data_IF_941692759167
#
_entry.id   IF_941692759167
#
_cell.length_a   1.000
_cell.length_b   1.000
_cell.length_c   1.000
_cell.angle_alpha   90.00
_cell.angle_beta   90.00
_cell.angle_gamma   90.00
#
_symmetry.space_group_name_H-M   'P 1'
#
loop_
_entity.id
_entity.type
_entity.pdbx_description
1 polymer ?
#
# COMPACT_ATOMS: atom_id res chain seq x y z
N UNK A 1 -1.80 45.39 6.40
CA UNK A 1 -1.24 45.01 4.87
C UNK A 1 -0.10 44.03 4.77
N UNK A 2 0.23 42.94 5.02
CA UNK A 2 1.02 41.72 4.91
C UNK A 2 0.67 40.57 5.03
N UNK A 3 -1.17 40.40 4.79
CA UNK A 3 -1.86 39.59 4.87
C UNK A 3 -2.06 38.64 3.75
N UNK A 4 -2.31 40.05 2.59
CA UNK A 4 -2.72 40.27 1.23
C UNK A 4 -1.78 39.97 0.40
N UNK A 5 -0.28 39.38 0.31
CA UNK A 5 0.51 39.63 -0.09
C UNK A 5 1.27 38.35 -0.68
N UNK A 6 0.63 37.00 0.30
CA UNK A 6 0.93 35.89 0.50
C UNK A 6 -0.38 35.11 -0.39
N UNK A 7 -1.32 35.53 -0.76
CA UNK A 7 -2.60 34.62 -1.07
C UNK A 7 -2.04 35.22 -2.89
N UNK A 8 -1.15 35.97 -3.34
CA UNK A 8 -1.56 36.20 -4.42
C UNK A 8 -0.08 35.46 -4.62
N UNK A 9 0.92 35.29 -4.44
CA UNK A 9 2.01 34.48 -5.11
C UNK A 9 1.37 33.07 -4.92
N UNK A 10 0.42 32.45 -4.98
CA UNK A 10 -0.17 31.21 -4.96
C UNK A 10 -1.21 31.54 -6.29
N UNK A 11 -1.29 32.82 -6.33
CA UNK A 11 -2.59 32.74 -7.73
C UNK A 11 -2.29 32.88 -9.00
N UNK A 12 -0.69 33.03 -9.12
CA UNK A 12 -0.30 33.66 -10.38
C UNK A 12 0.47 32.30 -10.87
N UNK A 13 0.53 30.55 -10.41
CA UNK A 13 0.80 29.76 -10.71
C UNK A 13 -0.10 28.81 -12.03
N UNK A 14 -1.31 29.24 -11.51
CA UNK A 14 -2.39 28.36 -11.90
C UNK A 14 -2.97 28.93 -13.36
N UNK A 15 -2.02 29.57 -14.31
CA UNK A 15 -2.98 30.19 -15.42
C UNK A 15 -1.84 29.72 -16.50
N UNK A 16 -0.60 29.41 -16.72
CA UNK A 16 0.18 28.96 -17.48
C UNK A 16 1.12 27.81 -17.78
N UNK A 17 0.36 26.56 -17.89
CA UNK A 17 0.64 25.29 -18.19
C UNK A 17 -0.67 24.09 -18.75
N UNK A 18 -0.90 24.99 -19.47
CA UNK A 18 -1.63 24.03 -20.79
C UNK A 18 0.21 23.55 -22.01
N UNK A 19 0.69 22.65 -20.89
CA UNK A 19 1.87 22.47 -21.76
C UNK A 19 2.48 20.95 -21.10
N UNK A 20 1.70 20.36 -21.95
CA UNK A 20 2.27 18.81 -21.98
C UNK A 20 2.70 17.64 -20.72
N UNK A 21 1.99 16.71 -20.73
CA UNK A 21 2.19 15.47 -19.80
C UNK A 21 3.92 14.96 -20.35
N UNK A 22 4.71 15.74 -19.69
CA UNK A 22 5.72 15.48 -19.87
C UNK A 22 5.68 13.83 -18.82
N UNK A 23 6.09 12.81 -20.06
CA UNK A 23 6.60 11.55 -19.37
C UNK A 23 7.26 11.51 -18.29
N UNK A 24 7.36 11.54 -17.29
CA UNK A 24 8.64 11.36 -16.49
C UNK A 24 9.16 10.43 -17.06
N UNK A 25 10.68 9.93 -17.46
CA UNK A 25 11.36 9.39 -18.08
C UNK A 25 11.31 7.73 -17.41
N UNK A 26 11.76 8.33 -15.71
CA UNK A 26 11.71 7.44 -15.02
C UNK A 26 10.88 5.71 -14.78
N UNK A 27 9.32 6.28 -15.06
CA UNK A 27 8.61 5.74 -14.77
C UNK A 27 8.07 4.96 -16.33
N UNK A 28 8.52 5.92 -17.22
CA UNK A 28 8.32 4.59 -18.86
C UNK A 28 9.45 3.62 -18.95
N UNK A 29 10.58 3.87 -18.60
CA UNK A 29 11.63 2.97 -18.93
C UNK A 29 11.43 1.86 -17.33
N UNK A 30 10.49 2.37 -15.97
CA UNK A 30 10.64 1.48 -14.93
C UNK A 30 9.37 0.39 -15.95
N UNK A 31 8.38 1.17 -16.26
CA UNK A 31 7.56 -0.22 -16.61
C UNK A 31 7.67 -0.77 -17.97
N UNK A 32 8.66 -0.31 -19.23
CA UNK A 32 8.89 -1.11 -19.78
C UNK A 32 10.11 -1.71 -19.22
N UNK A 33 10.85 -1.76 -18.78
CA UNK A 33 11.71 -3.04 -17.77
C UNK A 33 10.53 -4.20 -17.21
N UNK A 34 9.68 -3.50 -16.32
CA UNK A 34 8.61 -4.44 -15.43
C UNK A 34 8.10 -5.57 -17.02
N UNK A 35 7.74 -4.76 -17.84
CA UNK A 35 7.18 -5.39 -19.09
C UNK A 35 7.87 -6.56 -19.94
N UNK A 36 9.31 -6.05 -20.11
CA UNK A 36 10.39 -7.10 -20.47
C UNK A 36 10.24 -8.25 -19.20
N UNK A 37 10.76 -8.08 -18.18
CA UNK A 37 10.75 -9.09 -17.08
C UNK A 37 9.34 -9.77 -16.71
N UNK A 38 8.53 -9.26 -17.21
CA UNK A 38 6.78 -10.06 -16.95
C UNK A 38 7.31 -11.45 -18.31
N UNK A 39 7.25 -10.89 -19.11
CA UNK A 39 7.75 -11.66 -20.71
C UNK A 39 8.87 -12.57 -20.32
N UNK A 40 9.88 -12.21 -19.81
CA UNK A 40 10.58 -13.34 -19.66
C UNK A 40 10.39 -14.50 -18.35
N UNK A 41 9.41 -14.14 -17.34
CA UNK A 41 9.15 -14.87 -16.32
C UNK A 41 8.06 -15.62 -16.78
N UNK A 42 6.69 -14.97 -17.91
CA UNK A 42 6.08 -16.11 -18.34
C UNK A 42 6.43 -17.18 -19.12
N UNK A 43 7.61 -16.71 -20.44
CA UNK A 43 8.58 -17.39 -20.68
C UNK A 43 9.12 -18.85 -20.37
N UNK A 44 9.78 -18.39 -19.35
CA UNK A 44 10.42 -19.65 -17.91
C UNK A 44 9.33 -20.22 -17.26
N UNK A 45 8.14 -19.63 -17.29
CA UNK A 45 7.27 -20.46 -16.42
C UNK A 45 7.28 -19.80 -14.59
N UNK A 46 8.07 -19.22 -14.70
CA UNK A 46 8.36 -18.48 -13.55
C UNK A 46 7.52 -17.84 -12.57
N UNK A 47 7.41 -18.90 -11.24
CA UNK A 47 6.39 -19.01 -10.02
C UNK A 47 7.03 -17.46 -9.26
N UNK A 48 7.81 -16.85 -9.15
CA UNK A 48 8.53 -15.89 -8.46
C UNK A 48 9.04 -14.50 -9.35
N UNK A 49 8.24 -13.31 -8.90
CA UNK A 49 8.42 -12.33 -9.66
C UNK A 49 8.86 -10.95 -8.80
N UNK A 50 10.35 -10.29 -9.07
CA UNK A 50 10.67 -9.42 -8.58
C UNK A 50 10.10 -8.01 -9.56
N UNK A 51 9.79 -6.84 -8.73
CA UNK A 51 10.18 -5.60 -9.68
C UNK A 51 10.61 -4.68 -8.60
N UNK A 52 11.12 -4.95 -7.06
CA UNK A 52 11.24 -4.20 -6.44
C UNK A 52 12.20 -3.13 -6.69
N UNK A 53 13.49 -3.65 -7.50
CA UNK A 53 14.51 -2.79 -8.08
C UNK A 53 13.64 -1.57 -8.69
N UNK A 54 12.30 -1.76 -9.18
CA UNK A 54 11.88 -0.87 -10.57
C UNK A 54 11.30 0.27 -9.59
N UNK A 55 12.02 1.18 -8.76
CA UNK A 55 11.81 2.19 -8.07
C UNK A 55 10.59 3.09 -8.24
N UNK A 56 10.92 3.22 -9.43
CA UNK A 56 9.87 4.43 -10.05
C UNK A 56 8.79 3.55 -10.95
N UNK A 57 8.47 2.45 -10.74
CA UNK A 57 7.46 1.60 -11.17
C UNK A 57 5.76 1.71 -10.59
N UNK A 58 5.27 3.02 -11.67
CA UNK A 58 4.03 3.27 -11.24
C UNK A 58 2.74 2.55 -11.46
N UNK A 59 2.69 2.08 -12.18
CA UNK A 59 1.51 0.84 -12.51
C UNK A 59 2.39 -0.49 -13.25
N UNK A 60 1.41 -1.51 -12.83
CA UNK A 60 1.70 -2.22 -13.44
C UNK A 60 1.21 -2.85 -14.38
N UNK A 61 1.98 -3.45 -15.28
CA UNK A 61 1.34 -4.14 -16.45
C UNK A 61 0.55 -5.20 -16.71
N UNK A 62 -0.45 -5.01 -17.01
CA UNK A 62 -1.46 -5.94 -17.26
C UNK A 62 -1.69 -7.24 -17.38
N UNK A 63 -0.40 -7.58 -18.69
CA UNK A 63 -0.13 -9.23 -19.05
C UNK A 63 0.83 -9.30 -17.40
N UNK A 64 0.92 -8.73 -16.03
CA UNK A 64 0.87 -10.10 -14.77
C UNK A 64 -0.05 -10.88 -14.89
N UNK A 65 -0.97 -10.83 -15.12
CA UNK A 65 -2.01 -11.22 -14.92
C UNK A 65 -2.61 -13.04 -16.13
N UNK A 66 -1.16 -12.54 -16.45
CA UNK A 66 -1.21 -14.34 -17.38
C UNK A 66 0.01 -14.72 -16.65
N UNK A 67 0.08 -14.32 -15.59
CA UNK A 67 1.25 -14.91 -14.53
C UNK A 67 0.19 -16.20 -13.77
N UNK A 68 -0.45 -16.63 -14.48
CA UNK A 68 -1.29 -17.68 -13.75
C UNK A 68 -0.81 -18.64 -12.42
N UNK A 69 0.48 -19.07 -12.52
CA UNK A 69 0.86 -19.91 -11.53
C UNK A 69 1.91 -19.23 -10.95
N UNK A 70 1.54 -17.87 -10.89
CA UNK A 70 2.65 -16.67 -9.79
C UNK A 70 2.30 -17.05 -8.32
N UNK A 71 3.49 -17.47 -7.49
CA UNK A 71 3.16 -17.62 -6.19
C UNK A 71 3.45 -16.41 -5.70
N UNK A 72 4.81 -15.73 -5.70
CA UNK A 72 5.40 -14.51 -5.29
C UNK A 72 5.73 -13.27 -6.31
N UNK A 73 4.68 -12.70 -5.78
CA UNK A 73 4.99 -11.07 -5.97
C UNK A 73 5.77 -10.08 -5.07
N UNK A 74 6.82 -9.27 -5.70
CA UNK A 74 7.83 -8.22 -5.16
C UNK A 74 8.01 -7.16 -5.63
N UNK A 75 6.83 -6.02 -5.02
CA UNK A 75 6.72 -5.08 -5.37
C UNK A 75 6.99 -3.63 -4.44
N UNK A 76 7.84 -4.28 -3.52
CA UNK A 76 8.68 -3.36 -1.79
C UNK A 76 9.19 -2.12 -2.98
N UNK A 77 8.73 -0.71 -2.31
CA UNK A 77 9.48 0.51 -2.92
C UNK A 77 9.04 1.12 -3.78
N UNK A 78 8.56 0.29 -4.61
CA UNK A 78 7.81 0.65 -6.13
C UNK A 78 6.84 2.37 -5.74
N UNK A 79 6.43 2.98 -7.05
CA UNK A 79 5.34 3.74 -7.29
C UNK A 79 3.59 3.32 -7.10
N UNK A 80 3.82 1.85 -7.31
CA UNK A 80 2.68 1.59 -7.59
C UNK A 80 1.53 1.77 -6.65
N UNK A 81 0.33 1.97 -7.01
CA UNK A 81 -0.68 2.94 -6.59
C UNK A 81 -2.08 2.01 -6.49
N UNK A 82 -2.15 1.07 -7.69
CA UNK A 82 -3.25 0.17 -7.91
C UNK A 82 -2.82 -1.26 -8.33
N UNK A 83 -3.53 -1.96 -7.86
CA UNK A 83 -2.99 -3.61 -7.63
C UNK A 83 -4.06 -4.25 -8.51
N UNK A 84 -5.38 -4.19 -8.66
CA UNK A 84 -6.50 -4.28 -9.57
C UNK A 84 -6.01 -5.53 -10.55
N UNK A 85 -5.08 -5.42 -11.16
CA UNK A 85 -4.41 -6.06 -12.05
C UNK A 85 -4.15 -7.50 -11.26
N UNK A 86 -4.00 -7.82 -10.11
CA UNK A 86 -3.60 -8.94 -9.65
C UNK A 86 -4.71 -9.59 -8.80
N UNK A 87 -6.33 -9.62 -9.31
CA UNK A 87 -6.96 -9.99 -8.74
C UNK A 87 -7.55 -11.10 -9.43
N UNK A 88 -7.07 -11.33 -10.18
CA UNK A 88 -7.11 -13.12 -11.13
C UNK A 88 -6.26 -14.02 -10.74
N UNK A 89 -4.80 -13.54 -10.08
CA UNK A 89 -4.20 -14.59 -9.42
C UNK A 89 -4.26 -15.54 -8.61
N UNK A 90 -5.01 -16.64 -8.90
CA UNK A 90 -5.08 -17.81 -7.90
C UNK A 90 -4.60 -18.22 -7.46
N UNK A 91 -3.50 -18.40 -7.41
CA UNK A 91 -2.04 -19.48 -7.12
C UNK A 91 -1.68 -18.20 -6.05
N UNK A 92 -1.04 -16.46 -6.19
CA UNK A 92 -0.42 -15.74 -5.70
C UNK A 92 -0.71 -16.16 -4.00
N UNK A 93 0.91 -16.65 -3.09
CA UNK A 93 0.59 -16.54 -2.02
C UNK A 93 1.45 -15.89 -0.86
N UNK A 94 2.15 -15.29 -1.89
CA UNK A 94 2.73 -14.30 -1.03
C UNK A 94 3.29 -13.14 -1.95
N UNK A 95 2.75 -11.29 -1.60
CA UNK A 95 2.59 -10.03 -1.88
C UNK A 95 3.33 -9.18 -1.45
N UNK A 96 4.35 -8.54 -1.56
CA UNK A 96 4.85 -7.49 -0.92
C UNK A 96 4.74 -6.32 -1.46
N UNK A 97 4.05 -5.69 -0.74
CA UNK A 97 3.61 -4.20 -1.18
C UNK A 97 4.10 -3.10 -0.11
N UNK A 98 5.41 -3.58 0.40
CA UNK A 98 5.54 -2.61 1.63
C UNK A 98 5.92 -0.83 0.89
N UNK A 99 5.93 -0.13 1.37
CA UNK A 99 6.44 1.20 0.94
C UNK A 99 6.01 1.42 -0.53
N UNK A 100 4.91 1.35 -0.64
CA UNK A 100 4.00 1.24 -2.60
C UNK A 100 3.42 2.56 -2.24
N UNK A 101 2.43 2.98 -3.10
CA UNK A 101 1.76 3.50 -2.76
C UNK A 101 0.16 3.93 -2.58
N UNK A 102 -0.53 2.54 -2.59
CA UNK A 102 -1.02 1.52 -2.22
C UNK A 102 -2.51 2.26 -1.20
N UNK A 103 -3.48 2.36 -1.43
CA UNK A 103 -4.35 3.02 -1.10
C UNK A 103 -5.79 2.67 -1.10
N UNK A 104 -5.77 1.87 -1.36
CA UNK A 104 -6.86 0.91 -1.34
C UNK A 104 -6.23 -0.69 -1.66
N UNK A 105 -6.89 -1.75 -0.89
CA UNK A 105 -6.81 -2.95 -0.83
C UNK A 105 -8.24 -4.21 -1.35
N UNK A 106 -9.16 -3.31 -1.64
CA UNK A 106 -10.48 -4.05 -2.35
C UNK A 106 -9.76 -4.75 -3.51
N UNK A 107 -8.71 -4.47 -4.49
CA UNK A 107 -8.58 -5.18 -5.46
C UNK A 107 -8.17 -6.60 -5.06
N UNK A 108 -7.48 -6.55 -4.01
CA UNK A 108 -6.69 -8.10 -3.40
C UNK A 108 -7.76 -8.81 -2.78
N UNK A 109 -8.91 -8.59 -2.18
CA UNK A 109 -10.37 -9.17 -1.67
C UNK A 109 -10.03 -10.36 -2.10
N UNK A 110 -10.49 -11.64 -1.53
CA UNK A 110 -10.91 -12.60 -2.34
C UNK A 110 -9.76 -13.64 -3.13
N UNK A 111 -8.30 -13.48 -3.41
CA UNK A 111 -7.14 -13.91 -3.87
C UNK A 111 -7.32 -14.98 -3.16
N UNK A 112 -7.62 -16.28 -3.61
CA UNK A 112 -7.79 -17.39 -2.32
C UNK A 112 -6.47 -18.06 -1.95
N UNK A 113 -5.40 -17.94 -2.35
CA UNK A 113 -4.26 -18.69 -2.20
C UNK A 113 -3.28 -17.53 -1.26
N UNK A 114 -3.79 -16.37 -1.13
CA UNK A 114 -3.06 -15.65 -0.29
C UNK A 114 -2.79 -15.93 0.88
N UNK A 115 -1.37 -15.98 1.33
CA UNK A 115 -1.30 -16.38 2.66
C UNK A 115 -0.36 -14.92 3.58
N UNK A 116 0.92 -14.75 3.21
CA UNK A 116 1.06 -13.65 3.33
C UNK A 116 1.23 -12.22 2.90
N UNK A 117 1.10 -11.35 3.41
CA UNK A 117 0.29 -10.25 2.77
C UNK A 117 1.48 -8.80 3.45
N UNK A 118 2.44 -8.16 3.01
CA UNK A 118 2.73 -7.04 3.11
C UNK A 118 2.48 -5.61 2.65
N UNK A 119 1.64 -5.27 3.56
CA UNK A 119 0.92 -3.52 2.82
C UNK A 119 1.60 -2.35 4.40
N UNK A 120 2.39 -2.35 4.84
CA UNK A 120 3.99 -1.52 5.49
C UNK A 120 4.04 -0.68 4.64
N UNK A 121 3.81 0.83 5.56
CA UNK A 121 4.17 1.72 5.02
C UNK A 121 3.67 2.48 3.51
N UNK A 122 2.41 1.54 3.05
CA UNK A 122 1.40 2.18 2.28
C UNK A 122 0.24 3.36 2.67
N UNK A 123 -0.72 3.78 2.03
CA UNK A 123 -1.22 4.82 2.25
C UNK A 123 -3.08 4.01 2.77
N UNK A 124 -2.31 2.58 2.76
CA UNK A 124 -4.44 2.25 2.81
C UNK A 124 -4.54 2.63 4.56
N UNK A 125 -5.72 2.66 4.21
CA UNK A 125 -6.90 3.45 5.69
C UNK A 125 -7.97 2.22 6.28
N UNK A 126 -7.85 1.22 5.29
CA UNK A 126 -9.03 0.33 5.23
C UNK A 126 -8.80 -0.97 4.90
N UNK A 127 -9.12 -1.68 6.22
CA UNK A 127 -8.26 -3.43 6.18
C UNK A 127 -9.35 -4.16 6.12
N UNK A 128 -10.70 -3.67 6.06
CA UNK A 128 -12.15 -4.76 6.41
C UNK A 128 -12.43 -5.55 4.50
N UNK A 129 -11.74 -5.33 3.60
CA UNK A 129 -11.51 -6.01 2.53
C UNK A 129 -10.88 -7.22 2.72
N UNK A 130 -9.71 -7.19 3.49
CA UNK A 130 -9.09 -8.37 3.73
C UNK A 130 -9.58 -9.05 5.01
N UNK A 131 -10.79 -9.30 5.11
CA UNK A 131 -11.72 -10.22 5.86
C UNK A 131 -12.35 -11.15 4.88
N UNK A 132 -11.76 -11.20 3.62
CA UNK A 132 -12.44 -12.04 2.82
C UNK A 132 -11.75 -12.92 2.13
N UNK A 133 -10.34 -12.62 2.68
CA UNK A 133 -9.74 -13.67 2.80
C UNK A 133 -9.15 -14.94 3.44
N UNK A 134 -9.88 -15.83 2.13
CA UNK A 134 -10.02 -17.40 3.55
C UNK A 134 -8.45 -17.93 3.58
N UNK A 135 -7.26 -17.86 2.99
CA UNK A 135 -5.57 -18.34 3.43
C UNK A 135 -5.41 -17.12 4.24
N UNK A 136 -5.70 -16.01 4.23
CA UNK A 136 -4.53 -14.63 4.83
C UNK A 136 -4.18 -15.19 6.54
N UNK A 137 -3.22 -15.43 7.08
CA UNK A 137 -2.22 -15.75 7.98
C UNK A 137 -1.07 -15.06 8.34
N UNK A 138 -0.89 -14.04 7.43
CA UNK A 138 0.29 -13.33 7.58
C UNK A 138 -0.18 -11.65 7.39
N UNK A 139 -0.10 -10.92 8.27
CA UNK A 139 -0.84 -9.35 7.15
C UNK A 139 0.69 -8.34 8.72
N UNK A 140 1.45 -7.81 7.18
CA UNK A 140 1.96 -6.37 7.86
C UNK A 140 1.24 -5.41 7.99
N UNK A 141 0.99 -4.12 8.62
CA UNK A 141 0.22 -2.86 8.66
C UNK A 141 1.20 -1.98 9.25
N UNK A 142 2.59 -2.78 9.53
CA UNK A 142 3.49 -1.24 9.74
C UNK A 142 2.92 0.03 9.18
N UNK A 143 3.25 1.38 10.22
CA UNK A 143 3.44 2.19 9.99
C UNK A 143 2.10 3.15 8.89
N UNK A 144 1.30 2.14 9.01
CA UNK A 144 0.11 2.58 8.33
C UNK A 144 -1.28 3.58 9.18
N UNK A 145 -2.29 4.31 8.83
CA UNK A 145 -2.96 5.02 9.70
C UNK A 145 -4.40 4.26 8.96
N UNK A 146 -5.13 3.16 10.01
CA UNK A 146 -6.25 2.47 9.37
C UNK A 146 -7.18 3.07 10.22
N UNK A 147 -8.45 3.23 9.57
CA UNK A 147 -9.70 3.81 10.47
C UNK A 147 -10.12 2.76 11.89
N UNK A 148 -9.90 1.49 11.78
CA UNK A 148 -9.64 0.31 12.93
C UNK A 148 -8.95 -0.72 12.56
N UNK A 149 -8.94 -1.45 13.80
CA UNK A 149 -8.39 -2.99 13.80
C UNK A 149 -8.91 -3.60 13.82
N UNK A 150 -10.61 -3.38 14.48
CA UNK A 150 -11.58 -4.95 14.39
C UNK A 150 -11.90 -5.29 13.40
N UNK A 151 -11.55 -5.39 11.90
CA UNK A 151 -11.99 -6.15 10.48
C UNK A 151 -10.81 -7.14 10.98
N UNK A 152 -9.30 -7.05 11.68
CA UNK A 152 -8.28 -8.16 12.08
C UNK A 152 -8.88 -9.40 12.83
N UNK A 153 -9.64 -8.86 13.75
CA UNK A 153 -10.62 -9.66 14.51
C UNK A 153 -11.46 -10.87 14.12
N UNK A 154 -12.13 -10.48 12.61
CA UNK A 154 -12.92 -11.40 11.19
C UNK A 154 -11.96 -12.10 10.56
N UNK A 155 -11.12 -12.16 10.14
CA UNK A 155 -9.85 -12.76 9.94
C UNK A 155 -9.53 -14.05 10.20
N UNK A 156 -10.12 -15.23 9.61
CA UNK A 156 -10.38 -16.40 10.36
C UNK A 156 -9.06 -17.32 10.54
N UNK A 157 -8.24 -17.14 9.43
CA UNK A 157 -6.63 -17.95 9.61
C UNK A 157 -5.64 -17.07 9.52
N UNK A 158 -5.52 -15.63 10.58
CA UNK A 158 -4.67 -14.81 10.52
C UNK A 158 -4.39 -15.21 11.95
N UNK A 159 -2.67 -15.56 11.72
CA UNK A 159 -2.15 -15.78 13.08
C UNK A 159 -1.19 -15.07 13.72
N UNK A 160 -0.40 -13.76 12.23
CA UNK A 160 0.44 -13.32 13.00
C UNK A 160 -0.03 -11.96 12.71
N UNK A 161 -0.15 -11.14 13.25
CA UNK A 161 0.46 -9.44 12.46
C UNK A 161 1.28 -8.30 13.17
N UNK A 162 2.18 -7.82 11.94
CA UNK A 162 2.58 -6.30 12.63
C UNK A 162 2.08 -5.32 12.76
N UNK A 163 1.85 -4.17 13.73
CA UNK A 163 1.61 -3.10 13.60
C UNK A 163 2.39 -2.22 14.49
N UNK A 164 3.66 -1.80 14.36
CA UNK A 164 5.15 -1.38 14.25
C UNK A 164 4.52 0.19 13.55
N UNK A 165 4.54 1.27 14.55
CA UNK A 165 4.48 2.18 14.03
C UNK A 165 2.73 2.11 13.44
N UNK A 166 2.29 1.51 13.66
CA UNK A 166 0.65 1.61 12.81
C UNK A 166 0.00 2.25 13.89
N UNK A 167 -1.36 3.36 13.63
CA UNK A 167 -2.65 3.62 14.72
C UNK A 167 -3.36 3.39 14.08
N UNK A 168 -4.81 3.21 14.68
CA UNK A 168 -5.79 3.19 14.47
C UNK A 168 -6.55 4.48 14.81
N UNK A 169 -7.57 5.29 13.94
CA UNK A 169 -8.52 5.99 14.70
C UNK A 169 -9.17 6.07 15.37
N UNK A 170 -10.23 4.99 15.49
CA UNK A 170 -10.37 4.49 16.57
C UNK A 170 -10.03 4.05 18.28
N UNK A 171 -8.59 4.27 18.51
CA UNK A 171 -8.05 3.83 19.02
C UNK A 171 -7.35 2.67 19.25
N UNK A 172 -8.64 1.29 18.77
CA UNK A 172 -9.02 0.00 18.40
C UNK A 172 -8.46 -0.90 19.72
N UNK A 173 -8.34 -0.35 20.89
CA UNK A 173 -7.58 -1.01 21.99
C UNK A 173 -8.93 -2.54 22.50
N UNK A 174 -10.14 -2.31 22.29
CA UNK A 174 -10.99 -3.49 22.26
C UNK A 174 -10.45 -4.36 20.82
N UNK A 175 -10.58 -4.22 20.20
CA UNK A 175 -10.24 -4.74 19.03
C UNK A 175 -8.73 -5.44 18.68
N UNK A 176 -7.44 -5.09 19.23
CA UNK A 176 -6.50 -5.17 19.77
C UNK A 176 -6.21 -6.37 21.48
N UNK A 177 -7.63 -6.36 22.46
CA UNK A 177 -7.21 -7.20 22.99
C UNK A 177 -8.14 -8.53 22.53
N UNK A 178 -9.14 -8.42 21.85
CA UNK A 178 -9.65 -9.70 21.12
C UNK A 178 -8.60 -10.61 19.99
N UNK A 179 -7.62 -9.70 19.42
CA UNK A 179 -6.37 -10.25 18.80
C UNK A 179 -5.63 -11.15 19.57
N UNK A 180 -5.12 -10.80 21.02
CA UNK A 180 -4.45 -11.26 21.98
C UNK A 180 -5.55 -12.57 22.61
N UNK A 181 -6.38 -12.56 23.02
CA UNK A 181 -7.29 -13.48 23.30
C UNK A 181 -8.23 -14.48 22.40
N UNK A 182 -7.67 -14.25 21.24
CA UNK A 182 -7.31 -15.37 19.86
C UNK A 182 -6.05 -15.75 20.08
N UNK A 183 -4.88 -15.99 20.74
CA UNK A 183 -3.94 -16.37 20.57
C UNK A 183 -2.81 -15.60 19.57
N UNK A 184 -3.58 -14.89 18.88
CA UNK A 184 -2.70 -14.27 17.61
C UNK A 184 -1.14 -13.36 17.98
N UNK A 185 -0.60 -13.53 17.25
CA UNK A 185 1.05 -13.47 17.60
C UNK A 185 0.69 -11.60 16.97
N UNK A 186 0.97 -10.74 17.80
CA UNK A 186 1.10 -9.28 17.58
C UNK A 186 2.44 -8.33 17.87
N UNK A 187 2.71 -8.36 16.83
CA UNK A 187 3.91 -7.79 16.58
C UNK A 187 4.01 -6.23 17.19
N UNK A 188 4.75 -5.21 17.37
CA UNK A 188 4.86 -4.32 17.84
C UNK A 188 3.72 -2.78 17.76
N UNK A 189 2.79 -3.73 18.93
CA UNK A 189 1.40 -3.11 18.94
C UNK A 189 1.25 -1.73 19.92
N UNK A 190 1.77 -1.23 20.55
CA UNK A 190 2.15 -0.36 21.79
C UNK A 190 1.17 0.64 21.95
N UNK A 191 0.83 1.60 20.39
CA UNK A 191 -0.01 2.39 19.85
C UNK A 191 -1.35 2.04 20.62
N UNK A 192 -1.89 0.48 20.28
CA UNK A 192 -2.92 -0.02 20.03
C UNK A 192 -3.68 -0.53 21.72
N UNK A 193 -2.57 -0.93 22.35
CA UNK A 193 -2.54 -1.06 24.26
C UNK A 193 -2.73 0.60 24.36
N UNK A 194 -2.62 1.25 24.57
CA UNK A 194 -2.67 2.43 25.41
C UNK A 194 -3.84 3.51 24.77
N UNK A 195 -4.66 2.11 23.92
CA UNK A 195 -5.51 2.91 23.21
C UNK A 195 -5.31 4.87 22.40
N UNK A 196 -3.91 4.27 21.86
CA UNK A 196 -3.70 5.95 21.07
C UNK A 196 -4.62 6.11 20.15
N UNK A 197 -5.05 7.07 20.42
CA UNK A 197 -5.59 7.78 19.27
C UNK A 197 -4.83 9.19 18.24
N UNK A 198 -4.35 9.10 17.57
CA UNK A 198 -3.39 9.96 16.77
C UNK A 198 -4.03 11.72 16.87
N UNK A 199 -3.59 12.77 17.50
CA UNK A 199 -3.65 13.60 17.23
C UNK A 199 -3.69 14.61 16.19
N UNK A 200 -4.30 15.97 16.55
CA UNK A 200 -4.42 16.92 14.84
C UNK A 200 -2.84 16.99 14.15
N UNK A 201 -1.80 17.14 15.08
CA UNK A 201 -0.61 17.12 14.22
C UNK A 201 -0.01 15.90 14.19
N UNK A 202 0.22 14.84 14.21
CA UNK A 202 0.13 13.44 14.00
C UNK A 202 -0.32 12.97 12.80
N UNK A 203 -1.86 13.29 12.80
CA UNK A 203 -2.68 12.88 11.37
C UNK A 203 -2.11 14.39 10.50
N UNK A 204 -1.45 15.16 10.58
CA UNK A 204 -1.18 16.31 9.46
C UNK A 204 0.52 15.92 9.44
N UNK A 205 1.18 15.09 10.42
CA UNK A 205 2.41 15.31 9.92
C UNK A 205 2.80 13.49 8.62
N UNK A 206 1.79 12.50 9.39
CA UNK A 206 1.22 11.68 8.26
C UNK A 206 0.85 12.03 6.56
N UNK A 207 -0.19 13.23 7.20
CA UNK A 207 -0.67 14.14 5.64
C UNK A 207 0.72 14.43 5.35
N UNK A 208 1.31 15.45 5.65
CA UNK A 208 2.69 15.84 5.45
C UNK A 208 3.27 15.07 4.70
N UNK A 209 4.40 13.91 5.74
CA UNK A 209 4.88 12.83 5.27
C UNK A 209 4.69 12.17 4.09
N UNK A 210 3.47 12.11 3.46
CA UNK A 210 2.68 11.41 2.88
C UNK A 210 2.71 12.29 0.91
N UNK A 211 2.59 13.54 1.69
CA UNK A 211 3.14 14.96 0.51
C UNK A 211 4.53 14.72 0.15
N UNK A 212 5.15 14.99 1.05
CA UNK A 212 6.75 14.97 1.01
C UNK A 212 7.48 13.85 0.02
N UNK A 213 7.12 12.54 0.54
CA UNK A 213 6.91 11.31 -0.03
C UNK A 213 6.42 11.23 -1.58
N UNK A 214 5.34 11.99 -2.16
CA UNK A 214 4.86 12.12 -2.94
C UNK A 214 5.82 12.98 -3.78
N UNK A 215 6.53 14.38 -3.23
CA UNK A 215 7.16 14.97 -3.63
C UNK A 215 8.62 14.61 -4.27
N UNK A 216 9.10 13.88 -3.59
CA UNK A 216 10.26 12.92 -3.43
C UNK A 216 10.33 12.41 -4.64
N UNK A 217 8.89 11.40 -4.59
CA UNK A 217 8.77 10.68 -6.14
C UNK A 217 8.36 11.34 -7.65
N UNK A 218 8.67 12.32 -7.13
CA UNK A 218 8.35 13.16 -8.59
C UNK A 218 6.78 13.65 -9.44
N UNK A 219 5.98 13.04 -8.00
CA UNK A 219 4.46 12.48 -8.63
C UNK A 219 3.55 14.19 -7.71
N UNK A 220 3.68 14.90 -8.49
CA UNK A 220 3.28 16.41 -8.07
C UNK A 220 1.25 16.03 -7.99
N UNK A 221 0.71 16.21 -6.98
CA UNK A 221 -0.10 16.13 -6.70
C UNK A 221 -1.99 16.90 -7.75
N UNK A 222 -2.15 16.01 -9.01
CA UNK A 222 -3.43 16.22 -9.44
C UNK A 222 -4.93 15.94 -8.71
N UNK A 223 -5.33 17.00 -8.46
CA UNK A 223 -6.51 16.85 -7.75
C UNK A 223 -7.78 17.98 -9.00
#
# INVERSE_FOLDING_TARGET
MRRLLVALAIFVLILGAGVIWTANPGTDEAYAAAESRIDAAIAEEARILRLSDLSNLGHLPPRIAEMTDLIQLDLRGTLVSDVSVLSGLQNLRILNLHGTLLRNVDPLAGLPALDTLDVGETWISDIAPLTKMPELRRLDIGTTQIKSLEPATRMERLNWINLHGAHALDGSQTAYQALIDKGLTVNNGRAFRQDYRPGFLQRLRIRVERIVHRARLGLGANR
#
